data_IF_952176033955
#
_entry.id   IF_952176033955
#
_cell.length_a   1.000
_cell.length_b   1.000
_cell.length_c   1.000
_cell.angle_alpha   90.00
_cell.angle_beta   90.00
_cell.angle_gamma   90.00
#
_symmetry.space_group_name_H-M   'P 1'
#
loop_
_entity.id
_entity.type
_entity.pdbx_description
1 polymer ?
#
# COMPACT_ATOMS: atom_id res chain seq x y z
N UNK A 1 3.37 -9.82 -3.99
CA UNK A 1 2.64 -8.35 -4.56
C UNK A 1 1.08 -8.03 -4.45
N UNK A 2 0.29 -8.21 -5.68
CA UNK A 2 -0.55 -7.97 -5.99
C UNK A 2 -1.68 -8.63 -5.27
N UNK A 3 -1.69 -10.29 -4.96
CA UNK A 3 -2.60 -10.96 -4.21
C UNK A 3 -2.47 -10.59 -2.83
N UNK A 4 -1.16 -10.05 -2.24
CA UNK A 4 -1.37 -9.84 -0.72
C UNK A 4 -1.79 -8.23 -0.69
N UNK A 5 -1.88 -7.24 -1.74
CA UNK A 5 -2.51 -6.04 -1.83
C UNK A 5 -4.38 -6.71 -1.30
N UNK A 6 -4.08 -7.42 -2.54
CA UNK A 6 -5.98 -7.99 -2.81
C UNK A 6 -6.58 -8.87 -1.03
N UNK A 7 -5.58 -9.30 -0.27
CA UNK A 7 -6.24 -9.84 0.61
C UNK A 7 -6.27 -8.93 2.06
N UNK A 8 -5.44 -7.59 2.07
CA UNK A 8 -5.27 -6.57 2.63
C UNK A 8 -6.83 -5.69 2.39
N UNK A 9 -7.19 -5.53 0.88
CA UNK A 9 -8.35 -4.94 0.33
C UNK A 9 -10.01 -5.56 0.60
N UNK A 10 -10.05 -5.51 1.62
CA UNK A 10 -11.88 -6.30 1.63
C UNK A 10 -12.93 -5.76 1.07
N UNK A 11 -12.51 -4.06 0.91
CA UNK A 11 -13.48 -3.40 0.49
C UNK A 11 -13.28 -2.92 -0.99
N UNK A 12 -12.46 -2.88 -1.73
CA UNK A 12 -11.61 -2.78 -3.16
C UNK A 12 -11.36 -3.69 -3.83
N UNK A 13 -12.06 -3.78 -5.02
CA UNK A 13 -11.94 -4.72 -6.48
C UNK A 13 -10.43 -4.16 -6.95
N UNK A 14 -9.14 -5.15 -7.02
CA UNK A 14 -8.39 -4.67 -7.47
C UNK A 14 -8.56 -4.72 -8.90
N UNK A 15 -9.45 -4.90 -9.36
CA UNK A 15 -10.08 -4.70 -11.08
C UNK A 15 -9.80 -3.12 -11.58
N UNK A 16 -10.06 -2.72 -10.21
CA UNK A 16 -10.34 -0.87 -10.47
C UNK A 16 -9.18 0.11 -9.77
N UNK A 17 -7.93 -0.51 -9.21
CA UNK A 17 -7.30 0.37 -8.95
C UNK A 17 -6.11 0.94 -10.07
N UNK A 18 -5.98 2.31 -10.24
CA UNK A 18 -5.21 3.10 -11.28
C UNK A 18 -4.10 2.26 -11.22
N UNK A 19 -2.99 2.60 -12.34
CA UNK A 19 -2.03 1.78 -12.16
C UNK A 19 -1.35 2.50 -11.31
N UNK A 20 -0.99 3.47 -11.29
CA UNK A 20 -0.12 4.48 -10.16
C UNK A 20 -0.08 3.76 -9.02
N UNK A 21 -1.40 3.61 -8.60
CA UNK A 21 -2.08 3.16 -7.18
C UNK A 21 -1.08 1.71 -6.88
N UNK A 22 -1.36 0.70 -8.19
CA UNK A 22 -0.68 -0.52 -7.94
C UNK A 22 0.75 -0.78 -7.98
N UNK A 23 0.86 0.27 -8.22
CA UNK A 23 2.74 0.37 -8.70
C UNK A 23 3.08 0.98 -7.10
N UNK A 24 2.79 1.84 -6.55
CA UNK A 24 2.94 2.37 -5.60
C UNK A 24 2.33 1.38 -4.35
N UNK A 25 1.88 0.65 -4.22
CA UNK A 25 1.28 -0.84 -3.66
C UNK A 25 2.39 -1.61 -3.50
N UNK A 26 2.72 -1.78 -4.94
CA UNK A 26 3.47 -2.89 -5.42
C UNK A 26 5.03 -2.74 -4.47
N UNK A 27 5.88 -1.42 -4.63
CA UNK A 27 6.97 -1.14 -4.32
C UNK A 27 6.58 -1.12 -2.41
N UNK A 28 6.04 -0.68 -2.06
CA UNK A 28 5.98 -0.54 -0.75
C UNK A 28 5.57 -1.70 0.22
N UNK A 29 4.82 -2.79 -0.14
CA UNK A 29 4.56 -4.27 -0.05
C UNK A 29 6.46 -4.74 -0.15
N UNK A 30 7.25 -4.89 -1.44
CA UNK A 30 8.09 -5.18 -1.59
C UNK A 30 9.30 -4.49 -0.35
N UNK A 31 9.17 -3.13 -0.48
CA UNK A 31 10.01 -2.62 1.15
C UNK A 31 9.93 -3.50 2.14
N UNK A 32 8.81 -3.50 2.78
CA UNK A 32 7.90 -4.13 4.22
C UNK A 32 8.48 -5.61 3.90
N UNK A 33 8.12 -6.53 2.98
CA UNK A 33 8.85 -7.93 2.92
C UNK A 33 10.06 -7.68 3.12
N UNK A 34 11.35 -6.88 2.87
CA UNK A 34 12.54 -7.12 2.57
C UNK A 34 13.04 -6.18 4.45
N UNK A 35 11.84 -5.62 4.96
CA UNK A 35 12.08 -5.21 6.49
C UNK A 35 13.44 -4.45 6.85
N UNK A 36 14.37 -4.12 6.17
CA UNK A 36 15.08 -2.99 6.05
C UNK A 36 14.73 -1.67 6.25
N UNK A 37 13.53 -1.62 5.97
CA UNK A 37 12.96 -0.28 6.36
C UNK A 37 12.00 0.13 7.56
N UNK A 38 11.88 0.84 8.67
CA UNK A 38 11.02 0.47 8.81
C UNK A 38 9.31 0.89 8.77
N UNK A 39 8.36 0.00 9.25
CA UNK A 39 7.09 -0.12 8.38
C UNK A 39 6.05 1.01 8.32
N UNK A 40 6.28 2.01 8.99
CA UNK A 40 5.59 3.60 9.54
C UNK A 40 6.26 4.14 8.10
N UNK A 41 7.60 3.85 8.16
CA UNK A 41 8.33 5.09 7.27
C UNK A 41 8.03 5.09 5.46
N UNK A 42 7.68 3.42 5.56
CA UNK A 42 7.58 2.89 4.25
C UNK A 42 6.23 3.13 3.78
N UNK A 43 4.91 3.05 4.76
CA UNK A 43 3.67 3.81 4.40
C UNK A 43 3.56 5.33 4.14
N UNK A 44 4.51 6.04 5.32
CA UNK A 44 4.33 7.08 4.92
C UNK A 44 4.92 7.80 4.19
N UNK A 45 5.84 7.32 3.40
CA UNK A 45 6.36 7.46 1.70
C UNK A 45 5.48 6.85 0.59
N UNK A 46 4.60 5.72 0.38
CA UNK A 46 3.70 5.44 -0.15
C UNK A 46 2.59 6.06 -0.38
N UNK A 47 2.53 7.11 0.83
CA UNK A 47 0.97 7.87 1.30
C UNK A 47 1.44 9.14 0.51
N UNK A 48 2.73 9.42 0.40
CA UNK A 48 3.63 11.04 -0.43
C UNK A 48 3.95 10.77 -1.95
N UNK A 49 3.65 9.50 -2.16
CA UNK A 49 3.57 8.82 -4.01
C UNK A 49 2.34 9.30 -4.20
N UNK A 50 1.03 8.34 -3.12
CA UNK A 50 -0.14 8.95 -3.51
C UNK A 50 -0.74 10.16 -4.10
N UNK A 51 -0.31 10.88 -3.00
CA UNK A 51 -0.40 12.76 -3.03
C UNK A 51 0.10 12.96 -4.27
N UNK A 52 1.11 12.63 -4.92
CA UNK A 52 1.62 13.16 -5.87
C UNK A 52 1.10 12.70 -7.90
N UNK A 53 1.13 11.33 -7.34
CA UNK A 53 0.50 11.08 -9.03
C UNK A 53 -0.49 10.00 -8.74
N UNK A 54 -1.10 10.15 -7.65
CA UNK A 54 -2.78 8.93 -7.46
C UNK A 54 -4.03 10.21 -7.88
N UNK A 55 -4.66 9.87 -8.04
CA UNK A 55 -6.35 10.66 -7.76
C UNK A 55 -6.33 11.20 -6.19
N UNK A 56 -7.35 11.58 -6.17
CA UNK A 56 -7.84 12.47 -4.78
C UNK A 56 -7.99 11.33 -3.51
N UNK A 57 -8.60 10.41 -4.13
CA UNK A 57 -8.81 9.14 -2.96
C UNK A 57 -7.43 8.43 -2.80
N UNK A 58 -6.49 8.24 -3.45
CA UNK A 58 -5.56 7.53 -3.76
C UNK A 58 -4.45 7.41 -1.99
N UNK A 59 -4.38 8.65 -1.88
CA UNK A 59 -3.61 8.51 -0.22
C UNK A 59 -4.08 7.89 0.56
N UNK A 60 -5.33 8.41 1.38
CA UNK A 60 -6.27 6.92 1.98
C UNK A 60 -6.42 5.64 1.36
N UNK A 61 -6.48 5.58 0.25
CA UNK A 61 -6.82 3.89 -0.17
C UNK A 61 -5.29 3.25 0.03
N UNK A 62 -4.18 3.89 -0.53
CA UNK A 62 -2.81 3.13 0.05
C UNK A 62 -2.59 3.31 1.12
N UNK A 63 -3.40 4.61 1.91
CA UNK A 63 -2.91 4.06 3.38
C UNK A 63 -3.24 2.89 4.20
N UNK A 64 -4.64 2.79 3.75
CA UNK A 64 -5.63 1.81 4.72
C UNK A 64 -5.43 0.42 4.01
N UNK A 65 -4.84 0.39 2.54
CA UNK A 65 -4.00 -0.89 2.70
C UNK A 65 -3.02 -1.62 3.21
N UNK A 66 -1.92 -0.70 3.23
CA UNK A 66 -0.33 -0.98 3.87
C UNK A 66 -0.83 -1.35 5.36
N UNK A 67 -1.83 -0.29 5.93
CA UNK A 67 -1.79 -0.80 7.22
C UNK A 67 -2.43 -1.98 8.14
N UNK A 68 -3.16 -2.51 7.20
CA UNK A 68 -3.66 -3.90 6.88
C UNK A 68 -3.15 -4.51 6.75
N UNK A 69 -2.10 -4.47 5.93
CA UNK A 69 -1.08 -5.90 5.71
C UNK A 69 0.24 -5.67 6.48
N UNK A 70 0.18 -4.66 7.11
CA UNK A 70 1.46 -4.41 8.21
C UNK A 70 0.80 -5.35 9.38
N UNK A 71 -0.39 -4.92 9.72
CA UNK A 71 -1.09 -5.49 11.18
C UNK A 71 -1.00 -6.95 10.43
N UNK A 72 -1.81 -7.52 9.63
CA UNK A 72 -1.88 -8.56 9.40
C UNK A 72 -0.25 -9.72 9.31
N UNK A 73 0.93 -9.08 9.24
CA UNK A 73 2.13 -9.48 9.30
C UNK A 73 2.26 -9.16 10.69
N UNK A 74 2.44 -9.00 11.59
CA UNK A 74 2.60 -8.33 12.80
C UNK A 74 4.28 -7.64 12.92
N UNK A 75 3.76 -6.65 11.28
CA UNK A 75 4.82 -5.85 11.44
C UNK A 75 4.84 -3.89 11.96
N UNK A 76 3.42 -3.94 12.66
CA UNK A 76 2.84 -2.77 13.23
C UNK A 76 1.99 -3.46 14.62
#
# INVERSE_FOLDING_TARGET
LDAEAARASENWRMSRIAVVERNILRLAILELRQGDVPPKVVIDEAVRLAHWFGGARAPGFVNGVLDGLARASGRL
#
